data_IF_367079498007
#
_entry.id   IF_367079498007
#
_cell.length_a   1.000
_cell.length_b   1.000
_cell.length_c   1.000
_cell.angle_alpha   90.00
_cell.angle_beta   90.00
_cell.angle_gamma   90.00
#
_symmetry.space_group_name_H-M   'P 1'
#
loop_
_entity.id
_entity.type
_entity.pdbx_description
1 polymer ?
#
# COMPACT_ATOMS: atom_id res chain seq x y z
N UNK A 1 -10.75 -23.59 11.79
CA UNK A 1 -9.39 -23.15 12.44
C UNK A 1 -9.51 -24.37 13.36
N UNK A 2 -7.65 -24.84 13.60
CA UNK A 2 -7.50 -25.67 14.77
C UNK A 2 -7.05 -25.03 15.59
N UNK A 3 -7.12 -25.15 17.10
CA UNK A 3 -6.83 -24.36 18.04
C UNK A 3 -5.11 -24.16 18.05
N UNK A 4 -4.28 -24.92 17.71
CA UNK A 4 -3.14 -24.72 16.90
C UNK A 4 -2.69 -23.43 16.81
N UNK A 5 -3.37 -23.77 15.31
CA UNK A 5 -3.39 -22.62 14.24
C UNK A 5 -3.52 -21.26 14.83
N UNK A 6 -4.80 -21.64 15.33
CA UNK A 6 -4.92 -19.57 16.02
C UNK A 6 -4.01 -19.22 16.88
N UNK A 7 -3.41 -19.87 17.82
CA UNK A 7 -2.28 -19.83 18.29
C UNK A 7 -1.02 -19.16 17.97
N UNK A 8 -0.49 -19.94 16.69
CA UNK A 8 0.62 -19.25 15.71
C UNK A 8 0.58 -18.10 15.33
N UNK A 9 -0.68 -18.29 14.83
CA UNK A 9 -1.36 -16.65 14.30
C UNK A 9 -1.22 -15.77 15.42
N UNK A 10 -1.91 -16.02 16.42
CA UNK A 10 -1.65 -14.67 17.56
C UNK A 10 -0.49 -14.60 18.12
N UNK A 11 -0.01 -15.89 18.31
CA UNK A 11 1.95 -15.26 18.72
C UNK A 11 2.56 -13.93 17.32
N UNK A 12 2.06 -14.27 16.10
CA UNK A 12 3.01 -14.19 14.76
C UNK A 12 1.84 -12.77 14.90
N UNK A 13 1.39 -12.18 15.52
CA UNK A 13 0.57 -10.66 15.34
C UNK A 13 1.21 -10.03 16.79
N UNK A 14 1.47 -10.57 17.51
CA UNK A 14 1.98 -10.55 18.72
C UNK A 14 3.37 -9.56 18.28
N UNK A 15 4.54 -10.44 17.40
CA UNK A 15 5.75 -10.73 16.82
C UNK A 15 5.59 -8.93 16.27
N UNK A 16 4.86 -9.21 14.91
CA UNK A 16 4.34 -7.99 14.19
C UNK A 16 4.32 -6.86 15.12
N UNK A 17 3.89 -6.65 15.80
CA UNK A 17 3.54 -5.41 16.77
C UNK A 17 4.74 -5.22 17.18
N UNK A 18 5.47 -5.76 17.86
CA UNK A 18 6.99 -5.93 18.21
C UNK A 18 8.10 -5.75 17.19
N UNK A 19 7.42 -5.49 15.80
CA UNK A 19 8.51 -5.53 15.02
C UNK A 19 9.60 -6.66 15.34
N UNK A 20 9.31 -7.38 15.72
CA UNK A 20 9.97 -8.95 15.76
C UNK A 20 9.54 -10.12 14.41
N UNK A 21 10.08 -9.17 12.89
CA UNK A 21 9.69 -9.92 12.09
C UNK A 21 10.41 -11.17 11.63
N UNK A 22 10.79 -11.70 12.17
CA UNK A 22 11.76 -12.98 12.22
C UNK A 22 10.59 -14.07 12.81
N UNK A 23 10.56 -13.82 14.07
CA UNK A 23 9.68 -14.10 14.70
C UNK A 23 8.30 -14.79 14.23
N UNK A 24 7.10 -13.70 13.90
CA UNK A 24 6.28 -13.69 12.87
C UNK A 24 6.37 -14.62 11.80
N UNK A 25 7.34 -14.12 11.07
CA UNK A 25 7.47 -14.78 9.60
C UNK A 25 7.21 -16.93 10.25
N UNK A 26 8.21 -17.13 11.17
CA UNK A 26 8.78 -18.17 11.37
C UNK A 26 7.18 -18.82 11.74
N UNK A 27 6.07 -18.34 12.35
CA UNK A 27 4.66 -18.42 13.24
C UNK A 27 3.64 -18.75 12.08
N UNK A 28 3.76 -18.00 11.36
CA UNK A 28 3.21 -18.05 9.90
C UNK A 28 3.74 -19.34 9.16
N UNK A 29 4.97 -19.05 9.05
CA UNK A 29 5.31 -20.26 8.14
C UNK A 29 4.68 -21.71 9.41
N UNK A 30 4.40 -21.98 10.21
CA UNK A 30 3.90 -23.04 11.02
C UNK A 30 3.17 -22.94 11.21
N UNK A 31 2.01 -22.09 10.79
CA UNK A 31 1.10 -22.36 10.91
C UNK A 31 0.50 -22.60 9.40
N UNK A 32 0.97 -21.80 8.34
CA UNK A 32 0.76 -23.08 6.78
C UNK A 32 1.16 -24.34 6.64
N UNK A 33 2.06 -24.65 7.05
CA UNK A 33 2.34 -25.70 7.47
C UNK A 33 1.72 -27.06 7.80
N UNK A 34 0.05 -26.17 8.90
CA UNK A 34 -1.15 -26.96 9.26
C UNK A 34 -2.07 -26.81 8.72
N UNK A 35 -2.34 -26.09 7.62
CA UNK A 35 -3.45 -25.37 7.09
C UNK A 35 -3.38 -26.28 5.94
N UNK A 36 -2.30 -26.48 5.31
CA UNK A 36 -1.75 -27.61 3.97
C UNK A 36 -2.79 -27.29 2.74
N UNK A 37 -4.31 -26.40 3.06
CA UNK A 37 -5.04 -26.47 1.74
C UNK A 37 -4.83 -24.77 1.16
N UNK A 38 -3.96 -24.77 0.20
CA UNK A 38 -4.05 -23.45 -0.83
C UNK A 38 -4.98 -23.08 -1.09
N UNK A 39 -6.51 -23.43 -1.10
CA UNK A 39 -7.62 -23.31 -1.43
C UNK A 39 -8.81 -22.61 -0.18
N UNK A 40 -8.04 -22.96 1.01
CA UNK A 40 -9.14 -22.06 2.09
C UNK A 40 -9.07 -21.07 1.97
N UNK A 41 -9.86 -20.15 2.70
CA UNK A 41 -9.74 -19.09 3.57
C UNK A 41 -8.68 -18.48 4.20
N UNK A 42 -8.73 -19.51 4.93
CA UNK A 42 -7.95 -19.43 6.15
C UNK A 42 -6.83 -19.46 6.35
N UNK A 43 -5.82 -20.08 4.91
CA UNK A 43 -4.75 -20.56 4.22
C UNK A 43 -4.52 -19.03 4.11
N UNK A 44 -5.16 -18.53 2.82
CA UNK A 44 -4.74 -17.40 1.99
C UNK A 44 -4.57 -16.45 3.14
N UNK A 45 -5.66 -15.88 3.88
CA UNK A 45 -5.07 -15.06 5.44
C UNK A 45 -4.17 -14.81 6.03
N UNK A 46 -3.44 -16.24 6.09
CA UNK A 46 -2.46 -16.30 6.92
C UNK A 46 -0.85 -16.06 5.85
N UNK A 47 -1.26 -16.45 4.45
CA UNK A 47 -0.64 -16.11 3.55
C UNK A 47 -0.65 -14.87 3.63
N UNK A 48 -1.57 -13.93 3.31
CA UNK A 48 -1.44 -12.37 3.16
C UNK A 48 -1.03 -11.91 4.38
N UNK A 49 -1.20 -12.17 5.51
CA UNK A 49 -0.14 -11.58 6.70
C UNK A 49 0.92 -12.21 6.53
N UNK A 50 1.74 -13.54 5.70
CA UNK A 50 2.95 -13.44 5.90
C UNK A 50 3.68 -12.54 4.50
N UNK A 51 2.65 -12.16 3.76
CA UNK A 51 2.92 -11.20 2.23
C UNK A 51 3.70 -9.79 3.16
N UNK A 52 2.82 -9.53 4.52
CA UNK A 52 3.14 -7.94 4.84
C UNK A 52 4.32 -8.34 5.69
N UNK A 53 4.50 -9.86 6.34
CA UNK A 53 5.77 -9.64 7.52
C UNK A 53 7.21 -9.43 6.48
N UNK A 54 6.70 -10.29 5.39
CA UNK A 54 7.91 -9.70 4.05
C UNK A 54 8.03 -9.36 3.60
N UNK A 55 7.28 -7.91 3.63
CA UNK A 55 7.13 -6.58 2.82
C UNK A 55 7.62 -5.60 4.36
N UNK A 56 7.28 -5.88 5.45
CA UNK A 56 8.21 -5.44 6.53
C UNK A 56 9.64 -5.46 6.68
N UNK A 57 10.16 -6.30 6.21
CA UNK A 57 11.16 -7.26 6.19
C UNK A 57 12.19 -6.47 5.07
N UNK A 58 11.23 -6.25 4.37
CA UNK A 58 12.14 -5.76 2.80
C UNK A 58 12.62 -7.19 2.03
N UNK A 59 11.98 -8.08 2.24
CA UNK A 59 11.86 -8.89 1.49
C UNK A 59 10.98 -9.42 0.74
N UNK A 60 11.13 -8.21 -0.32
CA UNK A 60 9.62 -7.90 -1.02
C UNK A 60 9.86 -8.91 -2.78
N UNK A 61 10.60 -9.63 -2.52
CA UNK A 61 10.63 -11.27 -3.57
C UNK A 61 9.51 -11.60 -2.48
N UNK A 62 9.82 -12.34 -1.46
CA UNK A 62 8.98 -13.27 -1.20
C UNK A 62 7.69 -12.84 -1.02
N UNK A 63 7.41 -11.63 -0.22
CA UNK A 63 6.34 -10.72 -0.31
C UNK A 63 5.71 -10.82 -1.78
N UNK A 64 6.29 -10.61 -3.34
CA UNK A 64 5.42 -10.79 -4.69
C UNK A 64 5.15 -12.08 -4.72
N UNK A 65 5.96 -13.40 -4.15
CA UNK A 65 5.44 -14.57 -4.53
C UNK A 65 4.16 -14.93 -3.57
N UNK A 66 3.64 -14.90 -2.67
CA UNK A 66 2.88 -14.62 -1.53
C UNK A 66 1.56 -13.65 -2.17
N UNK A 67 1.93 -12.70 -3.11
CA UNK A 67 0.33 -11.77 -3.34
C UNK A 67 0.50 -12.44 -4.82
N UNK A 68 1.06 -13.05 -5.44
CA UNK A 68 0.87 -13.93 -6.90
C UNK A 68 0.15 -15.17 -6.67
N UNK A 69 0.37 -15.63 -5.73
CA UNK A 69 -0.27 -17.03 -4.99
C UNK A 69 -1.57 -16.60 -4.65
N UNK A 70 -1.67 -15.47 -4.10
CA UNK A 70 -3.27 -14.47 -3.67
C UNK A 70 -4.04 -14.25 -4.94
N UNK A 71 -2.78 -13.49 -5.88
CA UNK A 71 -3.86 -12.91 -6.32
C UNK A 71 -4.40 -14.18 -7.80
N UNK A 72 -3.88 -15.27 -7.61
CA UNK A 72 -4.18 -16.53 -8.34
C UNK A 72 -5.39 -17.20 -8.03
N UNK A 73 -5.57 -17.34 -6.65
CA UNK A 73 -7.10 -17.57 -5.57
C UNK A 73 -7.90 -16.62 -6.30
N UNK A 74 -7.93 -15.61 -6.36
CA UNK A 74 -8.56 -14.23 -6.17
C UNK A 74 -8.98 -14.14 -7.70
N UNK A 75 -8.54 -14.98 -8.59
CA UNK A 75 -8.64 -14.56 -9.79
C UNK A 75 -9.86 -15.50 -10.22
N UNK A 76 -9.47 -17.05 -9.49
CA UNK A 76 -10.23 -18.27 -9.81
C UNK A 76 -11.70 -18.46 -9.00
N UNK A 77 -10.98 -17.51 -7.74
CA UNK A 77 -12.74 -17.41 -7.05
C UNK A 77 -13.63 -16.47 -7.16
N UNK A 78 -13.11 -15.70 -8.47
CA UNK A 78 -14.01 -14.44 -8.68
C UNK A 78 -13.77 -13.39 -8.36
N UNK A 79 -13.00 -13.20 -6.96
CA UNK A 79 -13.12 -11.71 -5.84
C UNK A 79 -12.42 -10.87 -6.51
N UNK A 80 -13.38 -10.51 -7.03
CA UNK A 80 -12.99 -8.74 -7.86
C UNK A 80 -12.02 -7.96 -6.33
N UNK A 81 -12.50 -7.50 -5.29
CA UNK A 81 -12.36 -6.92 -4.38
C UNK A 81 -10.44 -7.23 -3.73
N UNK A 82 -10.49 -8.73 -3.43
CA UNK A 82 -9.27 -9.20 -3.18
C UNK A 82 -8.53 -9.25 -4.33
N UNK A 83 -8.78 -9.33 -5.65
CA UNK A 83 -7.96 -8.85 -6.97
C UNK A 83 -7.43 -8.19 -6.83
N UNK A 84 -7.73 -6.80 -6.79
CA UNK A 84 -7.83 -5.19 -7.33
C UNK A 84 -7.32 -5.09 -5.42
N UNK A 85 -6.71 -5.40 -4.32
CA UNK A 85 -6.27 -5.60 -3.67
C UNK A 85 -4.43 -5.65 -3.76
N UNK A 86 -4.25 -7.52 -4.55
CA UNK A 86 -3.60 -7.83 -4.41
C UNK A 86 -2.53 -7.05 -6.10
N UNK A 87 -3.85 -6.57 -6.48
CA UNK A 87 -2.97 -5.96 -7.84
C UNK A 87 -2.24 -4.63 -7.47
N UNK A 88 -2.79 -3.93 -6.20
CA UNK A 88 -1.99 -2.84 -5.60
C UNK A 88 -0.80 -3.14 -4.95
N UNK A 89 -0.94 -4.58 -4.33
CA UNK A 89 0.38 -4.56 -3.26
C UNK A 89 1.39 -5.22 -4.14
N UNK A 90 0.68 -5.88 -5.26
CA UNK A 90 2.37 -6.50 -6.26
C UNK A 90 3.02 -5.08 -6.82
N UNK A 91 1.90 -3.74 -7.19
CA UNK A 91 2.86 -2.88 -8.44
C UNK A 91 3.77 -2.18 -6.56
N UNK A 92 3.26 -1.91 -5.77
CA UNK A 92 4.37 -1.57 -4.94
C UNK A 92 5.20 -2.42 -4.40
N UNK A 93 5.00 -3.61 -4.48
CA UNK A 93 6.60 -4.58 -4.34
C UNK A 93 7.36 -4.69 -4.98
N UNK A 94 6.91 -4.21 -6.25
CA UNK A 94 7.59 -4.32 -7.42
C UNK A 94 8.12 -3.46 -7.65
N UNK A 95 7.33 -2.25 -7.35
CA UNK A 95 8.40 -0.85 -6.82
C UNK A 95 9.67 -0.73 -6.22
N UNK A 96 9.40 -1.54 -4.97
CA UNK A 96 10.58 -1.48 -3.77
C UNK A 96 11.66 -2.45 -4.35
N UNK A 97 11.57 -3.08 -4.90
CA UNK A 97 12.39 -4.22 -5.89
C UNK A 97 13.44 -3.35 -7.04
N UNK A 98 12.46 -1.65 -7.23
CA UNK A 98 13.41 -1.13 -8.46
C UNK A 98 13.14 -1.52 -9.72
N UNK A 99 12.05 -2.78 -9.81
CA UNK A 99 11.02 -3.12 -11.09
C UNK A 99 9.99 -1.92 -12.09
N UNK A 100 10.66 -0.75 -12.06
CA UNK A 100 9.78 0.59 -12.18
C UNK A 100 8.72 0.46 -13.06
N UNK A 101 9.63 -0.27 -14.42
CA UNK A 101 8.92 -0.33 -16.06
C UNK A 101 7.67 -1.27 -15.95
N UNK A 102 8.31 -2.42 -15.11
CA UNK A 102 7.24 -3.43 -14.54
C UNK A 102 5.78 -3.28 -13.50
N UNK A 103 6.51 -2.24 -12.29
CA UNK A 103 5.61 -1.61 -11.31
C UNK A 103 4.37 -0.57 -12.27
N UNK A 104 4.79 0.09 -13.19
CA UNK A 104 3.58 1.12 -14.31
C UNK A 104 3.03 -0.27 -14.98
N UNK A 105 3.32 -1.14 -15.55
CA UNK A 105 2.46 -1.88 -16.10
C UNK A 105 1.42 -2.26 -15.06
N UNK A 106 1.83 -2.96 -13.86
CA UNK A 106 1.20 -3.24 -13.00
C UNK A 106 0.31 -2.85 -12.59
N UNK A 107 0.44 -1.08 -12.57
CA UNK A 107 -0.39 -0.44 -12.00
C UNK A 107 -1.74 0.43 -12.78
N UNK A 108 -1.12 0.26 -14.15
CA UNK A 108 -1.75 0.70 -15.17
C UNK A 108 -3.27 -0.84 -15.48
N UNK A 109 -2.46 -1.80 -15.12
CA UNK A 109 -3.27 -2.91 -14.74
C UNK A 109 -4.26 -2.97 -14.09
N UNK A 110 -4.26 -2.38 -12.68
CA UNK A 110 -5.07 -1.99 -11.57
C UNK A 110 -6.06 -0.76 -11.54
N UNK A 111 -5.04 0.00 -12.43
CA UNK A 111 -6.24 1.37 -12.79
C UNK A 111 -7.19 1.35 -13.61
N UNK A 112 -7.13 -0.01 -14.90
CA UNK A 112 -8.03 -0.30 -15.96
C UNK A 112 -9.23 -1.49 -15.00
N UNK A 113 -8.65 -2.16 -14.72
CA UNK A 113 -8.87 -3.04 -13.54
C UNK A 113 -10.21 -1.89 -12.43
N UNK A 114 -10.12 -1.45 -11.64
CA UNK A 114 -10.64 -0.49 -10.89
C UNK A 114 -11.67 0.20 -11.34
N UNK A 115 -11.42 1.01 -12.71
CA UNK A 115 -12.54 1.48 -13.34
C UNK A 115 -13.40 1.36 -13.87
N UNK A 116 -12.88 -0.66 -14.29
CA UNK A 116 -14.17 -0.98 -15.07
C UNK A 116 -14.88 -1.84 -14.12
N UNK A 117 -14.59 -2.31 -12.77
CA UNK A 117 -15.50 -3.03 -11.68
C UNK A 117 -15.78 -2.55 -10.60
N UNK A 118 -15.26 -1.68 -10.07
CA UNK A 118 -14.62 -0.41 -9.35
C UNK A 118 -14.65 0.84 -9.71
N UNK A 119 -16.00 1.72 -10.49
CA UNK A 119 -15.73 2.91 -10.48
C UNK A 119 -15.68 4.07 -9.82
N UNK A 120 -16.87 3.80 -9.03
CA UNK A 120 -16.85 4.16 -7.30
C UNK A 120 -16.15 3.95 -6.46
N UNK A 121 -15.01 2.91 -6.11
CA UNK A 121 -13.57 3.03 -5.13
C UNK A 121 -12.97 4.08 -5.59
N UNK A 122 -13.30 5.65 -5.25
CA UNK A 122 -12.32 6.51 -5.69
C UNK A 122 -11.15 6.81 -4.46
N UNK A 123 -11.19 5.91 -3.27
CA UNK A 123 -10.04 5.46 -2.65
C UNK A 123 -8.92 4.90 -2.63
N UNK A 124 -9.81 3.54 -3.36
CA UNK A 124 -8.37 2.60 -4.35
C UNK A 124 -8.25 3.08 -5.73
N UNK A 125 -8.88 3.88 -6.73
CA UNK A 125 -8.42 4.91 -7.88
C UNK A 125 -7.60 6.10 -7.02
N UNK A 126 -7.55 6.63 -6.36
CA UNK A 126 -6.75 7.70 -5.52
C UNK A 126 -5.33 7.44 -5.16
N UNK A 127 -5.20 6.07 -4.67
CA UNK A 127 -4.00 5.54 -4.24
C UNK A 127 -3.28 4.57 -5.39
N UNK A 128 -4.18 4.15 -6.71
CA UNK A 128 -3.53 3.89 -7.81
C UNK A 128 -2.94 4.59 -8.55
N UNK A 129 -3.72 5.37 -8.48
CA UNK A 129 -3.06 7.17 -9.58
C UNK A 129 -1.49 7.62 -8.54
N UNK A 130 -1.88 7.90 -7.77
CA UNK A 130 -0.79 8.56 -6.63
C UNK A 130 0.33 7.18 -6.86
N UNK A 131 0.39 5.54 -6.47
CA UNK A 131 1.39 5.00 -7.61
C UNK A 131 1.85 5.38 -8.65
N UNK A 132 0.88 5.71 -9.59
CA UNK A 132 1.43 5.78 -10.98
C UNK A 132 2.23 7.40 -11.23
N UNK A 133 1.88 8.09 -9.96
CA UNK A 133 2.58 9.00 -10.37
C UNK A 133 4.17 9.18 -9.41
N UNK A 134 4.20 8.37 -8.63
CA UNK A 134 5.79 7.92 -7.96
C UNK A 134 6.48 7.57 -8.78
N UNK A 135 6.04 5.93 -9.49
CA UNK A 135 6.77 5.45 -10.47
C UNK A 135 6.95 6.60 -11.99
N UNK A 136 6.37 7.56 -12.39
CA UNK A 136 6.81 8.20 -13.08
C UNK A 136 7.90 9.12 -12.59
N UNK A 137 8.08 9.32 -11.25
CA UNK A 137 8.79 10.17 -11.04
C UNK A 137 10.37 9.19 -10.82
N UNK A 138 10.51 8.15 -10.07
CA UNK A 138 11.48 7.09 -10.72
C UNK A 138 12.25 6.87 -11.72
N UNK A 139 11.03 6.56 -12.58
CA UNK A 139 11.51 6.95 -14.41
C UNK A 139 11.38 8.11 -14.70
N UNK A 140 11.89 9.29 -14.20
CA UNK A 140 12.21 10.17 -14.51
C UNK A 140 11.40 11.68 -15.97
N UNK A 141 10.09 10.95 -15.38
CA UNK A 141 8.87 11.72 -16.24
C UNK A 141 8.16 12.50 -15.27
N UNK A 142 8.16 13.47 -14.81
CA UNK A 142 7.76 14.35 -13.69
C UNK A 142 6.55 15.02 -14.91
N UNK A 143 6.08 15.20 -15.91
CA UNK A 143 5.22 15.58 -16.39
C UNK A 143 4.19 14.57 -16.98
N UNK A 144 4.29 13.16 -16.72
CA UNK A 144 3.62 12.07 -16.59
C UNK A 144 2.82 12.43 -15.34
N UNK A 145 3.86 12.03 -14.31
CA UNK A 145 3.80 12.11 -12.94
C UNK A 145 2.56 12.64 -12.05
N UNK A 146 3.16 14.24 -12.78
CA UNK A 146 2.03 15.45 -12.62
C UNK A 146 0.59 14.81 -12.75
N UNK A 147 0.36 14.28 -14.17
CA UNK A 147 -0.67 14.35 -14.32
C UNK A 147 -1.80 13.26 -14.15
N UNK A 148 -1.23 11.87 -13.14
CA UNK A 148 -1.61 10.86 -12.61
C UNK A 148 -1.95 10.97 -11.02
N UNK A 149 -0.99 12.38 -10.14
CA UNK A 149 -1.28 12.97 -8.92
C UNK A 149 -2.50 14.04 -9.14
N UNK A 150 -2.75 14.89 -10.03
CA UNK A 150 -4.00 15.64 -9.96
C UNK A 150 -5.07 14.52 -10.45
N UNK A 151 -5.02 13.89 -10.74
CA UNK A 151 -6.15 12.33 -11.15
C UNK A 151 -6.09 11.93 -9.45
N UNK A 152 -5.10 11.31 -8.92
CA UNK A 152 -5.31 11.15 -7.18
C UNK A 152 -5.73 11.67 -6.63
N UNK A 153 -5.55 13.06 -6.72
CA UNK A 153 -6.13 14.35 -6.06
C UNK A 153 -7.75 14.09 -5.82
N UNK A 154 -8.47 14.33 -6.95
CA UNK A 154 -9.34 14.39 -7.74
C UNK A 154 -10.21 13.56 -7.25
N UNK A 155 -9.56 11.82 -7.05
CA UNK A 155 -10.49 10.93 -6.39
C UNK A 155 -10.02 11.01 -5.52
N UNK A 156 -9.20 11.73 -4.26
CA UNK A 156 -9.37 11.56 -3.05
C UNK A 156 -10.44 12.38 -2.35
N UNK A 157 -10.88 13.88 -3.08
CA UNK A 157 -11.61 14.75 -3.21
C UNK A 157 -12.98 14.00 -3.27
N UNK A 158 -13.27 12.90 -4.19
CA UNK A 158 -14.90 12.95 -4.88
C UNK A 158 -15.10 11.51 -3.21
N UNK A 159 -13.90 10.97 -2.44
CA UNK A 159 -14.24 9.83 -1.71
C UNK A 159 -14.91 9.56 -0.23
N UNK A 160 -14.89 11.57 -0.14
CA UNK A 160 -15.29 11.74 0.91
C UNK A 160 -14.85 10.81 2.78
N UNK A 161 -13.43 10.56 2.29
CA UNK A 161 -13.22 9.33 3.14
C UNK A 161 -11.69 10.59 3.32
N UNK A 162 -12.07 10.88 4.69
CA UNK A 162 -10.64 11.95 5.15
C UNK A 162 -9.09 11.22 5.53
N UNK A 163 -9.19 9.87 5.58
CA UNK A 163 -8.58 9.46 5.96
C UNK A 163 -7.45 9.12 4.50
N UNK A 164 -8.35 8.80 3.52
CA UNK A 164 -7.63 8.85 2.32
C UNK A 164 -7.33 10.19 1.20
N UNK A 165 -7.46 10.99 2.27
CA UNK A 165 -7.70 12.15 1.83
C UNK A 165 -6.30 12.92 1.99
N UNK A 166 -5.90 12.24 3.50
CA UNK A 166 -4.67 12.87 4.50
C UNK A 166 -3.75 12.02 3.49
N UNK A 167 -3.76 10.15 3.17
CA UNK A 167 -2.81 9.99 2.61
C UNK A 167 -2.35 10.59 1.18
N UNK A 168 -3.44 11.11 0.23
CA UNK A 168 -2.85 11.56 -0.70
C UNK A 168 -2.56 12.69 -0.38
N UNK A 169 -3.03 13.87 0.38
CA UNK A 169 -1.88 15.27 0.51
C UNK A 169 -0.57 14.77 1.40
N UNK A 170 -0.16 13.72 1.77
CA UNK A 170 1.11 13.54 2.73
C UNK A 170 1.81 12.92 0.81
N UNK A 171 1.54 12.39 -0.13
CA UNK A 171 1.89 11.47 -1.36
C UNK A 171 2.54 12.70 -2.02
N UNK A 172 1.44 13.97 -2.56
CA UNK A 172 1.54 14.98 -2.83
C UNK A 172 2.48 16.03 -2.22
N UNK A 173 2.68 15.63 -1.03
CA UNK A 173 4.13 16.49 -0.63
C UNK A 173 5.23 15.95 -0.67
N UNK A 174 5.64 14.26 -0.26
CA UNK A 174 6.97 13.91 -1.03
C UNK A 174 7.33 13.80 -2.74
N UNK A 175 6.13 13.72 -3.58
CA UNK A 175 5.83 14.20 -4.68
C UNK A 175 6.56 15.38 -4.90
N UNK A 176 6.13 16.49 -4.15
CA UNK A 176 6.62 17.78 -4.88
C UNK A 176 7.94 18.38 -3.97
N UNK A 177 8.54 17.70 -2.95
CA UNK A 177 9.74 17.35 -2.41
C UNK A 177 10.55 17.05 -2.94
N UNK A 178 10.39 15.83 -3.51
CA UNK A 178 11.14 15.31 -4.94
C UNK A 178 11.57 15.78 -5.96
N UNK A 179 10.49 16.75 -6.50
CA UNK A 179 10.66 17.86 -7.42
C UNK A 179 11.31 19.64 -6.95
N UNK A 180 11.69 19.47 -5.67
CA UNK A 180 12.61 21.04 -4.98
C UNK A 180 11.17 21.62 -5.11
N UNK A 181 9.65 21.64 -4.85
CA UNK A 181 8.99 22.48 -4.80
C UNK A 181 8.36 22.78 -3.54
N UNK A 182 9.12 23.17 -2.84
CA UNK A 182 9.54 23.24 -1.37
C UNK A 182 7.81 24.05 -1.10
N UNK A 183 7.16 24.99 -1.08
CA UNK A 183 6.59 26.00 -0.74
C UNK A 183 4.91 24.72 -1.28
N UNK A 184 4.90 24.15 -2.34
CA UNK A 184 3.83 23.22 -2.61
C UNK A 184 3.61 22.08 -1.66
N UNK A 185 5.12 21.37 -1.32
CA UNK A 185 5.29 20.53 -0.31
C UNK A 185 4.90 20.93 0.71
N UNK A 186 5.01 21.66 1.69
CA UNK A 186 4.98 22.49 2.85
C UNK A 186 3.26 22.76 3.05
N UNK A 187 2.37 23.37 1.99
CA UNK A 187 1.30 23.22 2.01
C UNK A 187 0.16 21.98 1.72
N UNK A 188 1.09 20.93 1.11
CA UNK A 188 0.47 19.32 1.36
C UNK A 188 0.91 18.82 2.16
N UNK A 189 1.53 18.75 3.06
CA UNK A 189 1.90 18.30 4.21
C UNK A 189 0.92 18.85 5.27
N UNK A 190 0.44 20.09 5.34
CA UNK A 190 -0.08 21.28 6.54
C UNK A 190 -1.44 20.72 6.08
N UNK A 191 -2.03 20.28 5.41
CA UNK A 191 -3.42 19.82 5.25
C UNK A 191 -3.62 18.46 5.68
N UNK A 192 -2.50 17.68 4.99
CA UNK A 192 -2.65 16.00 5.67
C UNK A 192 -2.39 15.99 7.12
N UNK A 193 -1.64 16.94 7.37
CA UNK A 193 -1.64 16.81 9.06
C UNK A 193 -3.02 17.24 9.54
N UNK A 194 -3.62 18.32 8.94
CA UNK A 194 -4.92 18.74 9.78
C UNK A 194 -5.99 17.77 9.61
N UNK A 195 -5.67 16.96 8.34
CA UNK A 195 -6.79 15.91 8.37
C UNK A 195 -6.63 14.76 9.34
N UNK A 196 -5.37 14.35 9.51
CA UNK A 196 -5.08 13.44 10.41
C UNK A 196 -5.39 13.33 12.22
N UNK A 197 -4.53 15.09 12.34
CA UNK A 197 -5.35 15.10 13.55
C UNK A 197 -7.03 15.63 13.81
N UNK A 198 -8.06 15.75 12.58
CA UNK A 198 -9.51 15.97 12.77
C UNK A 198 -9.78 14.16 12.97
N UNK A 199 -9.09 13.58 12.02
CA UNK A 199 -9.34 11.43 12.42
C UNK A 199 -8.72 11.13 13.47
N UNK A 200 -8.11 11.60 14.40
CA UNK A 200 -7.43 11.96 15.77
C UNK A 200 -6.30 10.50 15.73
N UNK A 201 -5.87 10.54 14.77
CA UNK A 201 -4.76 9.57 14.33
C UNK A 201 -3.30 10.79 14.36
N UNK A 202 -2.88 10.95 16.13
CA UNK A 202 -2.04 11.74 16.41
C UNK A 202 -0.51 10.88 16.21
N UNK A 203 0.00 9.94 15.49
CA UNK A 203 1.01 9.60 14.82
C UNK A 203 1.33 9.98 13.50
N UNK A 204 0.34 9.72 12.66
CA UNK A 204 0.30 10.09 11.48
C UNK A 204 0.76 11.74 11.36
N UNK A 205 -0.63 12.43 12.30
CA UNK A 205 0.17 13.85 12.55
C UNK A 205 1.59 14.16 13.07
N UNK A 206 2.03 13.61 14.06
CA UNK A 206 3.40 13.71 14.20
C UNK A 206 4.22 13.69 12.98
N UNK A 207 4.43 12.58 12.50
CA UNK A 207 5.00 12.14 11.55
C UNK A 207 5.15 13.64 10.38
N UNK A 208 3.79 13.93 10.00
CA UNK A 208 3.70 15.49 9.18
C UNK A 208 4.42 16.59 9.28
N UNK A 209 4.47 16.85 10.68
CA UNK A 209 5.17 17.96 11.68
C UNK A 209 6.77 17.83 11.11
N UNK A 210 6.98 16.18 10.84
CA UNK A 210 8.58 15.72 11.04
C UNK A 210 9.30 16.48 9.72
N UNK A 211 8.19 15.95 8.52
CA UNK A 211 8.74 16.53 7.05
C UNK A 211 8.19 18.45 6.36
N UNK A 212 7.14 18.72 7.54
CA UNK A 212 6.88 19.89 7.12
C UNK A 212 8.58 20.66 7.95
N UNK A 213 8.65 20.55 8.73
CA UNK A 213 10.12 20.67 9.18
C UNK A 213 11.34 20.84 8.39
N UNK A 214 11.33 19.60 8.29
CA UNK A 214 12.17 19.27 6.93
C UNK A 214 12.07 20.11 5.56
N UNK A 215 11.23 20.52 5.17
CA UNK A 215 10.78 21.39 3.95
C UNK A 215 11.57 23.00 4.56
N UNK A 216 11.38 23.15 5.73
CA UNK A 216 11.69 24.39 6.40
C UNK A 216 13.20 25.12 6.39
N UNK A 217 13.59 23.16 6.66
CA UNK A 217 15.36 23.20 7.33
C UNK A 217 16.01 23.06 5.64
N UNK A 218 15.13 22.74 4.58
CA UNK A 218 16.14 22.52 2.96
C UNK A 218 16.54 24.11 2.36
#
# INVERSE_FOLDING_TARGET
>A
MDKEVHQLIEIAEIAMQANDFAQAEKKYIDALYLLDDPKSEDYQKVVNKLSKCYAAQKNFAGAKECLEELLFYAKKNKDLEKKAEYLHALAVNTRCMEEYDLAALMCEEEITFRLTHFPDDYCGLARSYHEAAMLSLLQRNPMKGKINLEKAKQYADKSEDENCQAGIMRGLGDYHFTLNELERAHESYQESHALYKKNKNDEAAAEMLARIKRVEDA
#
